data_IF_073479585596
#
_entry.id   IF_073479585596
#
_cell.length_a   1.000
_cell.length_b   1.000
_cell.length_c   1.000
_cell.angle_alpha   90.00
_cell.angle_beta   90.00
_cell.angle_gamma   90.00
#
_symmetry.space_group_name_H-M   'P 1'
#
loop_
_entity.id
_entity.type
_entity.pdbx_description
1 polymer ?
#
# COMPACT_ATOMS: atom_id res chain seq x y z
N UNK A 1 13.81 -5.65 -6.77
CA UNK A 1 12.49 -5.61 -5.57
C UNK A 1 11.56 -6.24 -6.44
N UNK A 2 10.74 -6.97 -5.53
CA UNK A 2 9.55 -7.78 -6.76
C UNK A 2 8.60 -6.89 -6.28
N UNK A 3 8.11 -5.67 -6.88
CA UNK A 3 6.38 -5.41 -6.99
C UNK A 3 5.58 -6.37 -7.98
N UNK A 4 4.48 -6.17 -7.34
CA UNK A 4 3.83 -7.23 -8.18
C UNK A 4 2.68 -6.00 -8.47
N UNK A 5 1.70 -6.54 -9.53
CA UNK A 5 0.37 -5.68 -9.88
C UNK A 5 -0.65 -6.57 -10.08
N UNK A 6 -0.12 -8.24 -9.95
CA UNK A 6 -1.67 -9.01 -9.66
C UNK A 6 -2.91 -9.03 -8.73
N UNK A 7 -2.36 -8.90 -7.90
CA UNK A 7 -3.69 -8.05 -6.72
C UNK A 7 -4.71 -7.11 -6.93
N UNK A 8 -4.46 -6.71 -8.27
CA UNK A 8 -5.38 -5.53 -9.21
C UNK A 8 -6.19 -6.09 -10.25
N UNK A 9 -6.00 -7.40 -10.54
CA UNK A 9 -6.94 -8.45 -11.14
C UNK A 9 -7.95 -8.54 -10.47
N UNK A 10 -7.93 -8.70 -8.94
CA UNK A 10 -9.52 -8.45 -8.22
C UNK A 10 -9.95 -7.37 -8.17
N UNK A 11 -9.52 -6.38 -8.90
CA UNK A 11 -10.57 -4.92 -8.68
C UNK A 11 -11.41 -4.94 -10.17
N UNK A 12 -12.57 -5.44 -9.95
CA UNK A 12 -13.65 -5.26 -10.84
C UNK A 12 -14.55 -4.34 -11.46
N UNK A 13 -14.32 -3.83 -12.45
CA UNK A 13 -15.43 -2.65 -12.98
C UNK A 13 -16.83 -3.56 -12.75
N UNK A 14 -17.74 -2.35 -11.86
CA UNK A 14 -18.73 -3.21 -11.73
C UNK A 14 -19.59 -2.26 -13.07
N UNK A 15 -21.07 -3.27 -13.50
CA UNK A 15 -21.96 -2.48 -14.44
C UNK A 15 -22.23 -1.33 -14.11
N UNK A 16 -22.57 -1.03 -13.29
CA UNK A 16 -23.10 0.32 -12.75
C UNK A 16 -22.66 1.51 -13.09
N UNK A 17 -23.13 2.51 -13.85
CA UNK A 17 -22.88 3.86 -13.86
C UNK A 17 -23.37 5.08 -12.96
N UNK A 18 -22.58 5.58 -12.06
CA UNK A 18 -23.27 6.55 -11.38
C UNK A 18 -22.94 7.53 -11.92
N UNK A 19 -23.37 8.95 -11.88
CA UNK A 19 -23.28 10.67 -12.32
C UNK A 19 -23.39 11.38 -11.44
N UNK A 20 -22.13 12.31 -11.29
CA UNK A 20 -21.90 12.97 -10.36
C UNK A 20 -23.17 14.44 -10.24
N UNK A 21 -23.07 15.21 -9.54
CA UNK A 21 -23.99 16.30 -9.02
C UNK A 21 -24.22 17.40 -11.28
N UNK A 22 -22.86 17.21 -11.25
CA UNK A 22 -22.73 18.15 -12.61
C UNK A 22 -22.50 16.73 -14.00
N UNK A 23 -23.42 15.81 -13.19
CA UNK A 23 -23.79 15.14 -14.96
C UNK A 23 -22.43 14.18 -15.72
N UNK A 24 -21.17 14.18 -14.65
CA UNK A 24 -19.89 13.30 -15.03
C UNK A 24 -20.36 12.24 -14.71
N UNK A 25 -20.02 11.26 -15.38
CA UNK A 25 -19.50 9.61 -15.24
C UNK A 25 -18.88 9.17 -13.87
N UNK A 26 -19.32 8.38 -13.28
CA UNK A 26 -18.25 8.27 -12.11
C UNK A 26 -18.66 6.19 -12.55
N UNK A 27 -17.22 5.83 -12.67
CA UNK A 27 -17.13 4.24 -12.76
C UNK A 27 -16.67 3.77 -11.39
N UNK A 28 -17.25 2.53 -11.08
CA UNK A 28 -17.40 1.56 -10.14
C UNK A 28 -16.86 0.62 -10.13
N UNK A 29 -16.00 0.63 -9.35
CA UNK A 29 -14.65 -0.56 -9.30
C UNK A 29 -15.61 -1.68 -7.72
N UNK A 30 -15.10 -2.95 -7.54
CA UNK A 30 -15.29 -3.81 -6.79
C UNK A 30 -14.39 -4.59 -6.61
N UNK A 31 -13.66 -4.83 -5.30
CA UNK A 31 -12.45 -5.34 -4.73
C UNK A 31 -13.34 -6.92 -4.75
N UNK A 32 -12.90 -7.72 -5.57
CA UNK A 32 -13.45 -9.46 -5.58
C UNK A 32 -12.18 -10.23 -5.15
N UNK A 33 -12.03 -10.36 -3.79
CA UNK A 33 -11.48 -11.42 -3.42
C UNK A 33 -11.67 -12.70 -4.14
N UNK A 34 -10.63 -13.39 -5.01
CA UNK A 34 -10.63 -14.69 -5.04
C UNK A 34 -9.41 -15.58 -4.36
N UNK A 35 -9.54 -16.67 -3.42
CA UNK A 35 -8.60 -17.30 -3.42
C UNK A 35 -7.67 -17.68 -3.98
N UNK A 36 -6.07 -16.82 -4.00
CA UNK A 36 -4.83 -17.23 -4.59
C UNK A 36 -3.47 -17.04 -3.55
N UNK A 37 -3.15 -17.92 -3.25
CA UNK A 37 -2.13 -17.96 -1.95
C UNK A 37 -0.74 -17.23 -2.66
N UNK A 38 -0.73 -17.49 -3.86
CA UNK A 38 0.53 -16.55 -4.77
C UNK A 38 0.36 -15.59 -4.63
N UNK A 39 -0.61 -14.96 -5.17
CA UNK A 39 -0.88 -13.44 -5.34
C UNK A 39 -0.88 -12.79 -3.93
N UNK A 40 -1.68 -13.51 -2.89
CA UNK A 40 -1.48 -12.90 -1.25
C UNK A 40 -0.35 -12.79 -0.97
N UNK A 41 0.90 -13.94 -1.11
CA UNK A 41 1.99 -13.43 -0.44
C UNK A 41 2.71 -12.41 -1.18
N UNK A 42 2.58 -12.35 -3.10
CA UNK A 42 3.11 -11.23 -3.86
C UNK A 42 2.61 -9.85 -3.66
N UNK A 43 1.28 -9.99 -2.87
CA UNK A 43 1.18 -8.78 -2.38
C UNK A 43 1.72 -8.18 -1.12
N UNK A 44 1.87 -9.00 -0.56
CA UNK A 44 2.05 -8.80 0.86
C UNK A 44 3.71 -8.38 1.11
N UNK A 45 4.30 -9.25 -0.01
CA UNK A 45 5.42 -8.71 0.27
C UNK A 45 5.95 -7.16 -0.78
N UNK A 46 5.12 -6.91 -2.03
CA UNK A 46 5.01 -5.37 -2.63
C UNK A 46 4.39 -4.91 -1.42
N UNK A 47 3.51 -4.88 -0.54
CA UNK A 47 3.19 -4.00 0.74
C UNK A 47 4.14 -3.09 1.57
N UNK A 48 4.57 -4.60 2.10
CA UNK A 48 5.72 -4.04 2.99
C UNK A 48 6.85 -3.63 2.56
N UNK A 49 7.49 -3.83 1.22
CA UNK A 49 8.82 -3.23 0.98
C UNK A 49 8.18 -1.67 0.46
N UNK A 50 7.21 -0.95 0.84
CA UNK A 50 6.82 0.12 0.80
C UNK A 50 7.52 0.80 2.05
N UNK A 51 7.16 0.22 3.45
CA UNK A 51 7.42 0.42 4.72
C UNK A 51 9.42 0.27 4.75
N UNK A 52 9.91 -0.52 4.04
CA UNK A 52 11.20 -1.30 4.32
C UNK A 52 11.57 -2.20 3.19
N UNK A 53 12.27 -2.25 2.78
CA UNK A 53 13.04 -2.95 1.25
C UNK A 53 13.58 -4.30 2.24
N UNK A 54 13.15 -5.07 1.24
CA UNK A 54 13.64 -6.58 1.67
C UNK A 54 15.07 -6.41 1.81
N UNK A 55 15.84 -5.48 0.73
CA UNK A 55 17.18 -5.78 0.52
C UNK A 55 17.74 -4.67 1.71
N UNK A 56 16.99 -4.07 2.15
CA UNK A 56 18.02 -2.91 3.19
C UNK A 56 17.73 -3.59 4.86
N UNK A 57 16.40 -4.34 5.10
CA UNK A 57 16.13 -4.66 6.29
C UNK A 57 17.20 -5.51 7.37
N UNK A 58 18.05 -5.90 6.90
CA UNK A 58 19.13 -6.84 7.66
C UNK A 58 20.17 -5.38 8.20
N UNK A 59 20.76 -4.46 7.09
CA UNK A 59 21.12 -3.60 7.36
C UNK A 59 20.84 -2.82 8.96
N UNK A 60 19.40 -2.15 8.52
CA UNK A 60 18.91 -1.27 9.31
C UNK A 60 18.19 -2.01 10.69
N UNK A 61 18.18 -3.05 10.78
CA UNK A 61 17.89 -3.82 12.13
C UNK A 61 19.13 -4.77 12.88
N UNK A 62 20.35 -4.11 12.17
CA UNK A 62 22.03 -4.25 13.06
C UNK A 62 21.46 -3.91 14.32
N UNK A 63 21.96 -4.45 15.27
CA UNK A 63 21.79 -3.97 16.55
C UNK A 63 21.02 -3.75 17.16
N UNK A 64 19.29 -3.90 16.65
CA UNK A 64 18.15 -4.49 17.32
C UNK A 64 17.79 -5.11 18.16
N UNK A 65 18.85 -6.29 18.16
CA UNK A 65 18.39 -7.56 18.31
C UNK A 65 17.29 -8.18 17.90
N UNK A 66 16.32 -7.39 17.26
CA UNK A 66 15.02 -7.86 16.41
C UNK A 66 15.40 -8.68 15.40
N UNK A 67 14.28 -9.73 15.36
CA UNK A 67 14.43 -10.73 13.64
C UNK A 67 13.50 -10.02 12.52
N UNK A 68 13.50 -10.17 11.55
CA UNK A 68 12.62 -9.21 10.18
C UNK A 68 11.30 -9.22 10.61
N UNK A 69 10.81 -9.67 11.27
CA UNK A 69 9.46 -9.78 11.59
C UNK A 69 9.29 -9.04 12.89
N UNK A 70 9.68 -9.30 13.89
CA UNK A 70 9.81 -8.41 15.07
C UNK A 70 10.19 -7.02 14.69
N UNK A 71 11.25 -6.32 13.38
CA UNK A 71 11.40 -4.63 13.34
C UNK A 71 10.36 -4.54 12.30
N UNK A 72 10.08 -5.06 11.44
CA UNK A 72 8.99 -4.46 10.47
C UNK A 72 7.42 -4.24 11.94
N UNK A 73 6.95 -4.88 12.27
CA UNK A 73 6.10 -4.98 13.49
C UNK A 73 6.03 -4.02 14.81
N UNK A 74 7.66 -4.11 14.71
CA UNK A 74 7.94 -3.04 16.51
C UNK A 74 8.03 -1.76 15.91
N UNK A 75 8.86 -1.75 14.70
CA UNK A 75 9.57 -0.14 14.37
C UNK A 75 8.76 0.29 13.18
N UNK A 76 8.48 -0.07 11.87
CA UNK A 76 8.38 0.59 10.87
C UNK A 76 6.67 0.72 10.68
N UNK A 77 5.62 -0.93 10.93
CA UNK A 77 4.64 -1.06 10.47
C UNK A 77 3.44 -0.36 11.79
N UNK A 78 2.69 0.49 11.90
CA UNK A 78 1.44 1.15 12.59
C UNK A 78 1.08 -0.04 13.59
N UNK A 79 0.81 0.43 14.36
CA UNK A 79 0.49 -0.64 15.66
C UNK A 79 -0.94 -1.48 15.09
N UNK A 80 -1.03 -2.77 15.42
CA UNK A 80 -2.08 -3.39 15.04
C UNK A 80 -3.33 -3.72 15.71
N UNK A 81 -3.14 -3.28 16.86
CA UNK A 81 -4.04 -3.40 18.00
C UNK A 81 -4.63 -1.95 18.86
N UNK A 82 -3.60 -1.01 18.81
CA UNK A 82 -3.31 -0.04 19.72
C UNK A 82 -3.36 1.20 19.34
N UNK A 83 -4.68 1.83 18.73
CA UNK A 83 -4.99 3.12 18.68
C UNK A 83 -4.02 4.28 18.86
N UNK A 84 -3.74 4.90 17.54
CA UNK A 84 -4.11 5.02 16.32
C UNK A 84 -3.68 4.21 15.11
N UNK A 85 -2.63 3.14 15.60
CA UNK A 85 -2.33 2.27 14.83
C UNK A 85 -3.44 2.13 13.40
N UNK A 86 -4.34 0.97 13.70
CA UNK A 86 -4.66 0.63 12.99
C UNK A 86 -5.80 1.34 11.79
N UNK A 87 -6.01 2.39 12.38
CA UNK A 87 -6.49 3.32 11.32
C UNK A 87 -5.51 4.19 10.73
N UNK A 88 -4.67 4.37 10.83
CA UNK A 88 -3.34 4.52 9.89
C UNK A 88 -2.80 3.19 9.14
N UNK A 89 -2.55 2.12 9.86
CA UNK A 89 -2.84 1.29 8.72
C UNK A 89 -3.33 1.02 7.37
N UNK A 90 -4.52 0.94 7.89
CA UNK A 90 -5.64 1.15 7.02
C UNK A 90 -5.66 2.33 6.00
N UNK A 91 -5.15 3.44 6.31
CA UNK A 91 -5.01 4.56 5.52
C UNK A 91 -3.56 4.35 4.20
N UNK A 92 -2.99 3.93 5.14
CA UNK A 92 -1.42 3.69 4.32
C UNK A 92 -1.55 2.20 3.07
N UNK A 93 -2.71 1.34 3.71
CA UNK A 93 -3.11 0.19 2.51
C UNK A 93 -3.63 0.96 1.28
N UNK A 94 -4.92 1.97 1.36
CA UNK A 94 -5.79 2.40 0.98
C UNK A 94 -4.70 3.49 -0.33
N UNK A 95 -4.02 3.78 0.53
CA UNK A 95 -3.20 4.96 -0.31
C UNK A 95 -2.16 3.85 -1.38
N UNK A 96 -1.65 2.98 -1.00
CA UNK A 96 -0.62 2.14 -1.84
C UNK A 96 -1.78 1.52 -2.62
N UNK A 97 -2.38 1.05 -2.40
CA UNK A 97 -3.45 0.73 -3.10
C UNK A 97 -3.55 1.33 -4.75
N UNK A 98 -4.29 2.58 -4.25
CA UNK A 98 -4.45 3.87 -4.92
C UNK A 98 -3.39 3.78 -6.09
N UNK A 99 -2.11 3.99 -5.35
CA UNK A 99 -0.96 4.32 -6.32
C UNK A 99 -0.40 3.12 -7.25
N UNK A 100 -1.00 1.88 -6.68
CA UNK A 100 -1.03 0.62 -7.64
C UNK A 100 -1.84 0.77 -9.19
N UNK A 101 -3.10 1.42 -8.52
CA UNK A 101 -4.49 1.66 -9.57
C UNK A 101 -4.03 2.76 -10.65
N UNK A 102 -2.82 3.68 -10.45
CA UNK A 102 -2.50 4.49 -10.46
C UNK A 102 -1.55 4.18 -12.07
N UNK A 103 -0.51 3.55 -11.12
CA UNK A 103 0.79 2.75 -12.26
C UNK A 103 0.74 2.02 -13.24
N UNK A 104 -0.22 0.95 -12.71
CA UNK A 104 -0.35 -0.41 -13.11
C UNK A 104 -1.91 -0.29 -14.11
N UNK A 105 -2.48 0.22 -13.87
CA UNK A 105 -4.21 0.45 -14.64
C UNK A 105 -4.00 2.14 -15.58
N UNK A 106 -3.89 2.66 -14.95
CA UNK A 106 -3.47 4.13 -15.75
C UNK A 106 -1.96 4.35 -16.35
N UNK A 107 -0.96 4.20 -16.22
CA UNK A 107 -0.13 4.05 -16.98
C UNK A 107 0.90 5.22 -16.08
N UNK A 108 0.51 6.13 -15.27
CA UNK A 108 1.53 6.79 -14.27
C UNK A 108 2.43 6.46 -13.71
N UNK A 109 3.46 7.59 -13.98
CA UNK A 109 4.86 7.17 -12.72
C UNK A 109 4.32 7.54 -11.45
N UNK A 110 4.51 6.80 -10.46
CA UNK A 110 3.88 7.11 -9.21
C UNK A 110 5.41 6.91 -8.39
N UNK A 111 5.87 7.74 -7.38
CA UNK A 111 7.39 7.33 -6.77
C UNK A 111 6.49 6.45 -5.40
N UNK A 112 7.73 5.90 -4.99
CA UNK A 112 7.06 5.05 -3.89
C UNK A 112 7.89 5.05 -2.51
N UNK A 113 8.60 6.14 -2.25
CA UNK A 113 9.58 6.93 -1.26
C UNK A 113 8.87 7.19 -0.13
N UNK A 114 7.22 7.37 -0.29
CA UNK A 114 6.46 8.09 1.05
C UNK A 114 6.99 7.05 2.41
N UNK A 115 6.82 5.89 2.37
CA UNK A 115 6.50 4.88 3.12
C UNK A 115 7.95 5.25 4.00
N UNK A 116 8.63 4.93 2.92
CA UNK A 116 10.40 4.31 3.74
C UNK A 116 11.08 5.89 4.82
N UNK A 117 10.36 6.55 4.29
CA UNK A 117 11.05 7.77 4.88
C UNK A 117 10.21 8.47 6.43
N UNK A 118 9.36 7.36 6.31
CA UNK A 118 8.39 7.53 7.72
C UNK A 118 9.16 7.67 9.29
N UNK A 119 9.01 8.81 9.96
CA UNK A 119 9.64 8.80 11.03
C UNK A 119 8.82 8.33 12.17
N UNK A 120 7.96 8.36 11.97
CA UNK A 120 7.05 7.90 13.29
C UNK A 120 5.82 6.95 12.73
N UNK A 121 5.72 5.58 13.41
CA UNK A 121 5.07 4.76 12.63
C UNK A 121 3.23 4.98 12.70
N UNK A 122 3.41 5.45 13.93
CA UNK A 122 1.76 5.40 14.08
C UNK A 122 1.13 6.93 13.71
N UNK A 123 1.71 7.34 12.55
CA UNK A 123 1.55 8.81 12.37
C UNK A 123 1.49 8.94 10.61
N UNK A 124 0.30 9.57 10.04
CA UNK A 124 0.54 9.71 8.59
C UNK A 124 1.56 10.39 7.88
N UNK A 125 2.30 9.89 7.30
CA UNK A 125 3.70 10.60 6.79
C UNK A 125 2.93 12.35 6.30
N UNK A 126 3.81 13.26 6.57
CA UNK A 126 3.81 14.19 5.81
C UNK A 126 3.75 14.31 4.53
N UNK A 127 3.07 15.29 3.72
CA UNK A 127 2.83 15.64 2.22
C UNK A 127 1.86 15.33 1.63
N UNK A 128 1.77 15.14 -0.29
CA UNK A 128 0.93 14.78 -0.96
C UNK A 128 0.44 13.05 -0.42
N UNK A 129 -0.58 13.18 -0.67
CA UNK A 129 -1.28 11.40 -0.23
C UNK A 129 -0.87 10.92 -1.27
N UNK A 130 -1.07 10.91 -2.68
CA UNK A 130 -0.71 10.36 -3.82
C UNK A 130 -0.42 11.12 -4.29
N UNK A 131 0.39 10.80 -5.74
CA UNK A 131 1.18 11.87 -7.02
C UNK A 131 1.42 10.80 -8.48
N UNK A 132 0.64 11.39 -9.10
CA UNK A 132 0.83 10.50 -10.39
C UNK A 132 1.34 10.82 -11.54
N UNK A 133 2.63 10.56 -12.39
CA UNK A 133 2.68 11.86 -13.26
C UNK A 133 2.47 11.23 -15.01
N UNK A 134 2.07 12.06 -15.66
CA UNK A 134 1.49 11.35 -16.80
C UNK A 134 2.68 11.52 -17.96
#
# INVERSE_FOLDING_TARGET
MDWTSEHLSWLVKNGSILYSVDRKPIEVFEFRYTKDDSIMSAWARHFRNHYCLDSDIDVLRHGTFLSRAEYLNKIKFPDQSKAPGPSIRAGDFGEVLVADYLQYCLGYWVPRTRYVNKTVRNESTKGSDIIGFH
#
